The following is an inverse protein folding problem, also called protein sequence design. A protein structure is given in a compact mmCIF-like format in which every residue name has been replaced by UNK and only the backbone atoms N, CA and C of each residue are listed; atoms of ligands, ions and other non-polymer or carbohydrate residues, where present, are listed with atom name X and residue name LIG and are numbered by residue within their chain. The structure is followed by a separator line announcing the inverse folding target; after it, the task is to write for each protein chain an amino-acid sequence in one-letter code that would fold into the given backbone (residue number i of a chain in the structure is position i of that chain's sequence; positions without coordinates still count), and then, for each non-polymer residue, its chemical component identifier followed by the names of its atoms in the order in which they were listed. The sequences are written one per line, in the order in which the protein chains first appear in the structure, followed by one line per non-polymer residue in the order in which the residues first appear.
data_IF_705855569923
#
_entry.id   IF_705855569923
#
_cell.length_a   1.000
_cell.length_b   1.000
_cell.length_c   1.000
_cell.angle_alpha   90.00
_cell.angle_beta   90.00
_cell.angle_gamma   90.00
#
_symmetry.space_group_name_H-M   'P 1'
#
loop_
_entity.id
_entity.type
_entity.pdbx_description
1 polymer ?
#
# COMPACT_ATOMS: atom_id res chain seq x y z
N UNK A 1 -28.78 -0.08 63.36
CA UNK A 1 -30.06 -0.42 62.51
C UNK A 1 -29.55 1.31 61.79
N UNK A 2 -29.98 1.02 60.11
CA UNK A 2 -29.21 1.23 58.96
C UNK A 2 -29.78 2.65 58.76
N UNK A 3 -29.03 3.19 58.07
CA UNK A 3 -28.94 3.97 56.59
C UNK A 3 -27.86 4.20 55.86
N UNK A 4 -28.49 3.28 54.57
CA UNK A 4 -27.28 3.01 53.65
C UNK A 4 -27.60 4.22 52.35
N UNK A 5 -26.53 4.47 51.97
CA UNK A 5 -26.23 4.84 50.05
C UNK A 5 -26.47 6.26 49.58
N UNK A 6 -25.02 6.53 49.92
CA UNK A 6 -25.43 8.12 49.02
C UNK A 6 -23.93 7.41 47.73
N UNK A 7 -24.22 7.46 46.64
CA UNK A 7 -23.55 7.07 44.96
C UNK A 7 -22.65 7.89 45.00
N UNK A 8 -21.91 7.46 44.83
CA UNK A 8 -20.41 8.44 44.66
C UNK A 8 -20.56 8.57 42.81
N UNK A 9 -21.10 10.09 42.45
CA UNK A 9 -21.36 10.88 41.02
C UNK A 9 -19.71 10.62 40.54
N UNK A 10 -19.91 9.36 39.34
CA UNK A 10 -18.71 9.12 38.73
C UNK A 10 -18.58 10.90 37.71
N UNK A 11 -18.05 11.24 37.43
CA UNK A 11 -17.61 12.85 36.23
C UNK A 11 -17.42 11.82 35.20
N UNK A 12 -18.30 11.79 34.01
CA UNK A 12 -18.23 12.02 33.03
C UNK A 12 -17.21 13.17 32.29
N UNK A 13 -16.13 12.94 31.50
CA UNK A 13 -14.85 13.45 31.21
C UNK A 13 -15.61 13.90 29.84
N UNK A 14 -15.39 15.14 29.48
CA UNK A 14 -15.76 15.46 28.28
C UNK A 14 -14.81 15.65 28.09
N UNK A 15 -14.65 14.49 26.51
CA UNK A 15 -13.70 14.84 25.44
C UNK A 15 -13.35 15.81 24.83
N UNK A 16 -12.73 17.35 24.90
CA UNK A 16 -13.04 18.50 24.07
C UNK A 16 -12.00 18.19 23.22
N UNK A 17 -11.82 17.78 22.54
CA UNK A 17 -10.33 17.35 21.66
C UNK A 17 -10.82 18.52 20.16
N UNK A 18 -10.71 19.08 19.66
CA UNK A 18 -11.26 19.82 18.19
C UNK A 18 -11.38 18.80 16.96
N UNK A 19 -12.62 18.90 16.29
CA UNK A 19 -13.49 17.81 15.84
C UNK A 19 -12.35 17.27 14.51
N UNK A 20 -11.13 18.04 13.96
CA UNK A 20 -10.40 17.92 13.00
C UNK A 20 -8.98 16.53 13.43
N UNK A 21 -9.05 16.53 15.23
CA UNK A 21 -7.80 15.84 15.47
C UNK A 21 -8.62 14.43 15.92
N UNK A 22 -10.09 14.04 16.20
CA UNK A 22 -11.08 13.01 16.39
C UNK A 22 -10.85 12.39 15.12
N UNK A 23 -11.62 13.47 13.54
CA UNK A 23 -11.32 12.74 12.44
C UNK A 23 -10.03 12.04 12.69
N UNK A 24 -8.86 12.85 12.35
CA UNK A 24 -7.58 12.35 11.67
C UNK A 24 -7.17 11.22 12.62
N UNK A 25 -7.45 11.03 14.14
CA UNK A 25 -6.79 9.67 14.62
C UNK A 25 -7.90 8.63 14.40
N UNK A 26 -9.51 9.15 13.66
CA UNK A 26 -9.91 7.97 13.27
C UNK A 26 -9.74 7.59 12.16
N UNK A 27 -9.17 8.50 11.10
CA UNK A 27 -8.67 8.16 9.61
C UNK A 27 -7.62 7.20 9.75
N UNK A 28 -6.36 7.67 10.89
CA UNK A 28 -5.14 6.45 11.68
C UNK A 28 -5.80 5.33 12.11
N UNK A 29 -6.66 5.50 12.86
CA UNK A 29 -7.08 4.41 13.40
C UNK A 29 -7.31 3.12 12.13
N UNK A 30 -8.38 3.83 11.18
CA UNK A 30 -8.89 3.08 10.11
C UNK A 30 -7.42 2.66 9.14
N UNK A 31 -6.95 3.17 9.10
CA UNK A 31 -5.47 2.60 8.64
C UNK A 31 -4.75 1.58 9.12
N UNK A 32 -4.41 2.24 10.55
CA UNK A 32 -3.91 0.86 11.19
C UNK A 32 -4.71 -0.69 11.46
N UNK A 33 -5.99 -0.36 11.23
CA UNK A 33 -7.04 -1.62 10.85
C UNK A 33 -6.81 -2.12 9.81
N UNK A 34 -7.39 -1.48 8.76
CA UNK A 34 -6.72 -1.88 7.69
C UNK A 34 -5.07 -2.98 7.22
N UNK A 35 -4.09 -2.10 7.64
CA UNK A 35 -3.19 -3.07 8.29
C UNK A 35 -2.87 -4.09 9.24
N UNK A 36 -3.79 -4.00 10.27
CA UNK A 36 -3.50 -5.08 11.23
C UNK A 36 -4.13 -6.03 10.67
N UNK A 37 -5.59 -5.96 10.01
CA UNK A 37 -6.36 -6.89 9.22
C UNK A 37 -5.47 -7.68 7.61
N UNK A 38 -4.67 -7.09 7.26
CA UNK A 38 -3.96 -7.49 5.91
C UNK A 38 -3.04 -8.69 6.56
N UNK A 39 -2.56 -7.94 7.67
CA UNK A 39 -1.12 -8.52 8.64
C UNK A 39 -1.52 -9.96 8.78
N UNK A 40 -2.70 -9.85 9.92
CA UNK A 40 -3.30 -10.98 10.46
C UNK A 40 -3.56 -12.69 9.71
N UNK A 41 -3.38 -12.77 8.50
CA UNK A 41 -3.44 -13.91 7.65
C UNK A 41 -2.64 -14.08 6.60
N UNK A 42 -0.86 -14.40 6.44
CA UNK A 42 -0.56 -14.46 5.79
C UNK A 42 -0.51 -15.89 5.14
N UNK A 43 -0.60 -16.08 4.51
CA UNK A 43 -0.70 -17.76 3.57
C UNK A 43 0.55 -17.95 3.58
N UNK A 44 0.72 -19.33 3.15
CA UNK A 44 2.27 -19.88 2.39
C UNK A 44 2.97 -19.26 1.21
N UNK A 45 3.36 -19.09 1.05
CA UNK A 45 4.15 -18.39 -0.84
C UNK A 45 2.74 -18.31 -1.44
N UNK A 46 2.23 -19.44 -2.07
CA UNK A 46 1.11 -19.37 -3.06
C UNK A 46 -0.12 -17.98 -2.45
N UNK A 47 -0.29 -17.78 -1.54
CA UNK A 47 -1.50 -16.79 -1.32
C UNK A 47 -0.52 -15.42 -0.87
N UNK A 48 0.60 -15.59 -0.36
CA UNK A 48 1.71 -13.89 -0.69
C UNK A 48 1.22 -13.19 -1.77
N UNK A 49 1.12 -13.84 -2.78
CA UNK A 49 1.14 -12.93 -3.90
C UNK A 49 -0.17 -12.23 -3.86
N UNK A 50 -1.17 -13.31 -4.14
CA UNK A 50 -2.36 -12.95 -3.67
C UNK A 50 -2.77 -11.76 -2.41
N UNK A 51 -2.62 -12.28 -1.05
CA UNK A 51 -2.89 -11.18 -0.40
C UNK A 51 -2.02 -9.77 -1.09
N UNK A 52 -0.62 -9.77 -1.48
CA UNK A 52 -0.66 -8.43 -1.80
C UNK A 52 -1.23 -8.08 -2.86
N UNK A 53 -1.58 -8.69 -3.94
CA UNK A 53 -2.62 -8.05 -4.52
C UNK A 53 -3.75 -7.22 -3.98
N UNK A 54 -4.56 -7.91 -3.26
CA UNK A 54 -5.38 -7.67 -2.43
C UNK A 54 -4.78 -6.37 -2.00
N UNK A 55 -3.85 -6.19 -1.38
CA UNK A 55 -3.62 -4.84 0.03
C UNK A 55 -3.24 -4.07 -1.00
N UNK A 56 -2.19 -4.53 -1.95
CA UNK A 56 -2.10 -3.32 -3.44
C UNK A 56 -3.33 -2.24 -3.80
N UNK A 57 -4.06 -3.03 -4.31
CA UNK A 57 -5.96 -2.71 -4.92
C UNK A 57 -6.19 -1.61 -3.54
N UNK A 58 -6.27 -1.55 -2.06
CA UNK A 58 -6.44 -0.74 -1.28
C UNK A 58 -5.98 0.01 -1.42
N UNK A 59 -4.24 0.11 -1.07
CA UNK A 59 -3.10 1.32 -1.49
C UNK A 59 -3.98 2.17 -2.95
N UNK A 60 -3.90 1.62 -3.67
CA UNK A 60 -4.27 1.92 -4.87
C UNK A 60 -5.86 3.47 -5.10
N UNK A 61 -6.77 2.18 -4.48
CA UNK A 61 -7.61 3.07 -4.17
C UNK A 61 -7.61 4.62 -3.08
N UNK A 62 -6.81 3.90 -1.76
CA UNK A 62 -6.33 5.34 -0.86
C UNK A 62 -5.62 6.51 -2.02
N UNK A 63 -4.94 5.86 -2.88
CA UNK A 63 -3.93 6.98 -3.24
C UNK A 63 -4.40 7.70 -5.06
N UNK A 64 -5.64 7.49 -5.13
CA UNK A 64 -6.29 7.75 -6.16
C UNK A 64 -5.66 7.31 -7.54
N UNK A 65 -5.02 6.59 -7.46
CA UNK A 65 -4.44 6.13 -8.34
C UNK A 65 -4.66 5.15 -9.47
N UNK A 66 -4.43 4.96 -10.83
CA UNK A 66 -4.70 4.11 -11.93
C UNK A 66 -4.80 2.64 -11.81
N UNK A 67 -3.48 2.06 -11.15
CA UNK A 67 -2.63 1.12 -10.99
C UNK A 67 -1.64 1.15 -10.21
N UNK A 68 -0.82 -0.44 -9.43
CA UNK A 68 0.39 -0.49 -9.17
C UNK A 68 0.98 -1.64 -9.05
N UNK A 69 2.23 -1.69 -9.16
CA UNK A 69 2.80 -3.24 -9.06
C UNK A 69 3.95 -3.44 -7.81
N UNK A 70 3.82 -4.62 -7.75
CA UNK A 70 5.21 -4.83 -6.23
C UNK A 70 5.98 -5.73 -6.69
N UNK A 71 7.17 -5.73 -6.30
CA UNK A 71 8.39 -5.97 -7.57
C UNK A 71 9.21 -6.38 -6.47
N UNK A 72 9.69 -7.82 -6.91
CA UNK A 72 10.97 -8.29 -5.50
C UNK A 72 12.04 -7.94 -6.33
N UNK A 73 13.45 -7.61 -5.68
CA UNK A 73 14.62 -8.21 -6.33
C UNK A 73 14.58 -9.93 -6.41
N UNK A 74 14.79 -10.03 -7.89
CA UNK A 74 15.51 -11.91 -8.03
C UNK A 74 16.13 -12.26 -7.81
N UNK A 75 16.68 -13.67 -7.65
CA UNK A 75 17.53 -14.15 -6.83
C UNK A 75 18.98 -13.93 -7.57
N UNK A 76 19.19 -13.44 -8.91
CA UNK A 76 20.43 -12.81 -10.03
C UNK A 76 20.56 -11.60 -9.17
N UNK A 77 20.01 -11.34 -8.56
CA UNK A 77 20.32 -9.53 -8.29
C UNK A 77 20.19 -8.77 -9.40
N UNK A 78 20.01 -8.77 -10.75
CA UNK A 78 19.96 -7.98 -11.73
C UNK A 78 18.41 -7.61 -12.42
N UNK A 79 18.03 -8.38 -11.58
CA UNK A 79 16.32 -8.13 -12.22
C UNK A 79 15.47 -7.98 -11.37
N UNK A 80 14.42 -7.30 -11.48
CA UNK A 80 13.33 -7.29 -10.55
C UNK A 80 11.96 -8.22 -11.33
N UNK A 81 11.69 -9.17 -10.14
CA UNK A 81 10.83 -9.68 -10.77
C UNK A 81 9.01 -9.20 -10.29
N UNK A 82 8.17 -9.13 -11.07
CA UNK A 82 6.46 -8.37 -10.01
C UNK A 82 6.29 -10.06 -9.60
N UNK A 83 5.65 -9.64 -8.47
CA UNK A 83 4.95 -10.39 -7.62
C UNK A 83 3.60 -10.01 -7.63
N UNK A 84 2.97 -9.06 -7.74
CA UNK A 84 1.36 -8.81 -7.69
C UNK A 84 1.39 -7.39 -8.50
N UNK A 85 0.50 -7.10 -9.04
CA UNK A 85 -0.14 -5.70 -9.38
C UNK A 85 -1.87 -5.62 -9.59
N UNK A 86 -2.10 -4.72 -9.57
CA UNK A 86 -3.67 -4.21 -10.04
C UNK A 86 -3.81 -3.25 -10.74
N UNK A 87 -4.97 -3.00 -11.36
CA UNK A 87 -5.30 -1.83 -12.47
C UNK A 87 -4.24 -1.81 -13.56
N UNK A 88 -3.39 -2.47 -14.08
CA UNK A 88 -2.23 -2.51 -15.49
C UNK A 88 -3.42 -3.71 -16.29
N UNK A 89 -3.65 -2.94 -17.43
CA UNK A 89 -4.09 -4.11 -18.70
C UNK A 89 -3.15 -5.54 -18.76
N UNK A 90 -3.57 -6.33 -18.60
CA UNK A 90 -3.23 -7.78 -18.64
C UNK A 90 -2.10 -7.55 -19.81
N UNK A 91 -2.35 -7.17 -21.31
CA UNK A 91 -1.06 -6.89 -21.88
C UNK A 91 -0.05 -6.36 -21.50
N UNK A 92 -0.02 -5.26 -20.32
CA UNK A 92 1.13 -4.68 -19.81
C UNK A 92 1.49 -4.98 -18.98
N UNK A 93 0.75 -5.81 -17.70
CA UNK A 93 1.36 -7.21 -16.81
C UNK A 93 2.22 -7.67 -17.17
N UNK A 94 1.72 -8.53 -18.42
CA UNK A 94 2.81 -9.44 -18.88
C UNK A 94 3.90 -9.00 -19.33
N UNK A 95 4.11 -7.62 -19.82
CA UNK A 95 5.52 -7.08 -20.56
C UNK A 95 6.12 -6.43 -18.84
N UNK A 96 5.66 -5.88 -18.43
CA UNK A 96 6.41 -5.91 -16.68
C UNK A 96 6.80 -7.03 -15.85
N UNK A 97 6.63 -8.13 -16.14
CA UNK A 97 7.05 -9.89 -15.73
C UNK A 97 8.21 -9.05 -15.08
N UNK A 98 9.55 -8.85 -15.89
CA UNK A 98 10.62 -8.97 -15.17
C UNK A 98 11.16 -7.18 -15.91
N UNK A 99 11.61 -6.83 -15.01
CA UNK A 99 12.65 -5.46 -15.44
C UNK A 99 14.22 -5.41 -14.82
N UNK A 100 14.79 -4.81 -15.70
CA UNK A 100 16.37 -4.87 -15.32
C UNK A 100 16.29 -3.46 -13.67
N UNK A 101 17.40 -4.30 -13.26
CA UNK A 101 17.58 -3.34 -11.90
C UNK A 101 18.14 -2.11 -11.69
N UNK A 102 18.64 -1.60 -12.83
CA UNK A 102 19.37 -0.26 -13.65
C UNK A 102 17.90 0.34 -14.15
N UNK A 103 16.73 0.11 -14.27
CA UNK A 103 15.70 0.53 -14.94
C UNK A 103 14.75 1.47 -14.51
N UNK A 104 14.49 2.40 -14.92
CA UNK A 104 12.89 3.55 -14.15
C UNK A 104 13.33 3.67 -13.02
N UNK A 105 12.18 4.20 -12.09
CA UNK A 105 11.95 4.50 -11.03
C UNK A 105 12.11 3.30 -9.56
N UNK A 106 11.35 2.28 -9.97
CA UNK A 106 11.23 1.20 -9.48
C UNK A 106 13.22 0.40 -9.87
N UNK A 107 14.20 0.45 -10.15
CA UNK A 107 15.73 0.28 -9.96
C UNK A 107 16.08 1.06 -8.63
N UNK A 108 15.50 2.63 -9.40
CA UNK A 108 16.14 3.56 -8.66
C UNK A 108 16.00 3.48 -7.11
N UNK A 109 14.05 3.19 -6.61
CA UNK A 109 13.77 3.18 -5.34
C UNK A 109 15.03 2.15 -4.88
N UNK A 110 15.35 1.07 -4.99
CA UNK A 110 16.30 -0.13 -4.50
C UNK A 110 17.29 0.32 -4.38
N UNK A 111 18.16 0.61 -5.20
CA UNK A 111 19.39 1.15 -5.13
C UNK A 111 20.08 2.45 -4.24
N UNK A 112 19.29 3.50 -3.97
CA UNK A 112 19.22 4.27 -2.50
C UNK A 112 18.06 4.23 -1.93
N UNK A 113 17.51 3.13 -1.54
CA UNK A 113 15.92 2.50 -0.40
C UNK A 113 15.09 4.25 0.05
N UNK A 114 15.07 4.73 -1.43
CA UNK A 114 14.40 5.81 -1.09
C UNK A 114 12.82 6.15 -1.83
N UNK A 115 11.79 6.65 -1.90
CA UNK A 115 10.85 7.20 -1.99
C UNK A 115 10.85 7.86 -3.10
N UNK A 116 10.44 7.63 -4.64
CA UNK A 116 10.80 8.23 -5.83
C UNK A 116 9.21 8.64 -6.36
N UNK A 117 9.42 9.88 -6.80
CA UNK A 117 8.24 10.34 -7.26
C UNK A 117 8.16 10.90 -8.70
N UNK A 118 8.05 10.36 -9.69
CA UNK A 118 8.93 10.72 -11.36
C UNK A 118 7.13 11.05 -11.79
N UNK A 119 7.63 12.35 -12.60
CA UNK A 119 6.45 12.65 -13.27
C UNK A 119 5.93 12.43 -14.41
N UNK A 120 6.59 11.21 -14.84
CA UNK A 120 6.64 10.61 -16.36
C UNK A 120 7.03 9.58 -16.49
N UNK A 121 6.14 8.70 -16.91
CA UNK A 121 6.25 7.02 -16.98
C UNK A 121 7.34 6.60 -18.33
N UNK A 122 8.00 7.38 -19.28
CA UNK A 122 7.91 7.62 -20.29
C UNK A 122 9.50 6.15 -20.46
N UNK A 123 9.94 5.95 -19.69
CA UNK A 123 11.00 5.03 -19.08
C UNK A 123 10.60 3.69 -18.83
N UNK A 124 9.48 3.52 -18.49
CA UNK A 124 8.59 2.38 -18.85
C UNK A 124 7.73 2.06 -19.96
N UNK A 125 7.22 3.12 -20.86
CA UNK A 125 6.79 2.83 -22.13
C UNK A 125 7.79 2.64 -22.85
N UNK A 126 8.85 3.23 -23.07
CA UNK A 126 10.30 2.91 -24.16
C UNK A 126 10.69 1.04 -23.65
N UNK A 127 10.60 0.85 -22.41
CA UNK A 127 11.49 -0.40 -22.11
C UNK A 127 10.08 -1.50 -22.39
N UNK A 128 8.59 -1.26 -22.23
CA UNK A 128 7.67 -2.64 -22.65
C UNK A 128 7.23 -1.76 -23.66
N UNK A 129 7.30 -1.24 -24.83
CA UNK A 129 6.72 -0.59 -25.14
C UNK A 129 5.11 -0.41 -25.62
N UNK A 130 4.44 -0.07 -24.13
CA UNK A 130 3.16 0.41 -24.13
C UNK A 130 2.64 1.65 -23.96
N UNK A 131 1.74 1.88 -24.60
CA UNK A 131 1.04 3.33 -24.68
C UNK A 131 0.32 3.66 -23.84
N UNK A 132 0.04 2.54 -22.42
CA UNK A 132 -0.40 2.52 -21.14
C UNK A 132 0.02 3.91 -20.56
N UNK A 133 2.06 3.66 -20.65
CA UNK A 133 2.36 4.73 -19.81
C UNK A 133 2.05 5.81 -20.11
N UNK A 134 1.74 5.95 -21.35
CA UNK A 134 1.93 7.72 -21.91
C UNK A 134 2.71 7.98 -22.86
N UNK A 135 2.30 6.60 -23.86
CA UNK A 135 3.99 6.80 -25.00
C UNK A 135 2.83 6.97 -26.22
#
# INVERSE_FOLDING_TARGET
MSDPGAMQRGRTLAVSGPPQEAAAAGEKLRALQIFAEATSSLPGDAGIEEWLGRFLATMIRLSDAAAGAVRVVADSGRHLRLVASAGLPPEVAAREKHMPLDCGACGLAVRDAAVHAEGSALACATHTSQAWFGG
#
